data_IF_103443047723
#
_entry.id   IF_103443047723
#
_cell.length_a   1.000
_cell.length_b   1.000
_cell.length_c   1.000
_cell.angle_alpha   90.00
_cell.angle_beta   90.00
_cell.angle_gamma   90.00
#
_symmetry.space_group_name_H-M   'P 1'
#
loop_
_entity.id
_entity.type
_entity.pdbx_description
1 polymer ?
#
# COMPACT_ATOMS: atom_id res chain seq x y z
N UNK A 1 5.22 -8.83 -15.90
CA UNK A 1 6.50 -8.87 -15.00
C UNK A 1 5.61 -8.50 -13.48
N UNK A 2 6.27 -9.42 -12.56
CA UNK A 2 6.04 -9.67 -11.63
C UNK A 2 7.25 -8.81 -10.09
N UNK A 3 6.77 -7.88 -9.38
CA UNK A 3 7.61 -7.27 -8.66
C UNK A 3 7.19 -7.59 -7.29
N UNK A 4 7.99 -8.10 -6.76
CA UNK A 4 7.90 -7.95 -4.59
C UNK A 4 9.01 -8.01 -4.52
N UNK A 5 8.82 -7.76 -2.89
CA UNK A 5 9.68 -7.63 -1.93
C UNK A 5 10.91 -9.08 -1.54
N UNK A 6 11.79 -9.11 -1.33
CA UNK A 6 12.63 -10.45 -1.29
C UNK A 6 13.56 -10.71 -0.65
N UNK A 7 14.15 -11.84 0.25
CA UNK A 7 15.68 -11.81 0.76
C UNK A 7 15.28 -11.30 2.00
N UNK A 8 15.96 -11.76 3.09
CA UNK A 8 16.18 -11.03 4.00
C UNK A 8 16.50 -9.87 4.12
N UNK A 9 17.17 -8.84 3.49
CA UNK A 9 17.12 -7.45 3.49
C UNK A 9 15.90 -6.86 2.94
N UNK A 10 14.99 -7.98 2.39
CA UNK A 10 13.71 -6.79 2.18
C UNK A 10 14.02 -6.51 1.10
N UNK A 11 14.72 -6.44 0.02
CA UNK A 11 15.03 -6.13 -1.81
C UNK A 11 14.01 -5.93 -2.28
N UNK A 12 13.83 -4.83 -3.13
CA UNK A 12 12.72 -5.00 -4.07
C UNK A 12 13.37 -5.41 -5.34
N UNK A 13 12.46 -6.56 -5.69
CA UNK A 13 12.68 -7.14 -6.86
C UNK A 13 11.67 -7.57 -7.89
N UNK A 14 12.42 -7.55 -9.44
CA UNK A 14 11.59 -7.95 -10.35
C UNK A 14 11.72 -9.52 -10.74
N UNK A 15 10.67 -10.21 -11.46
CA UNK A 15 11.08 -11.52 -12.23
C UNK A 15 9.74 -11.43 -13.36
N UNK A 16 10.32 -12.17 -14.45
CA UNK A 16 9.21 -12.53 -15.65
C UNK A 16 8.40 -13.54 -14.83
N UNK A 17 7.25 -13.67 -15.47
CA UNK A 17 5.91 -14.07 -14.99
C UNK A 17 6.33 -15.96 -15.55
N UNK A 18 6.97 -15.38 -16.98
CA UNK A 18 7.08 -17.12 -17.73
C UNK A 18 8.35 -17.86 -17.04
N UNK A 19 9.30 -17.03 -16.21
CA UNK A 19 10.29 -17.80 -15.03
C UNK A 19 9.93 -18.38 -13.68
N UNK A 20 8.54 -17.75 -13.45
CA UNK A 20 7.92 -18.09 -12.10
C UNK A 20 6.94 -19.17 -12.69
N UNK A 21 6.74 -19.29 -13.71
CA UNK A 21 5.44 -20.62 -14.46
C UNK A 21 6.59 -21.72 -15.02
N UNK A 22 7.54 -21.28 -15.27
CA UNK A 22 8.92 -22.55 -15.94
C UNK A 22 9.41 -23.10 -14.02
N UNK A 23 9.60 -22.28 -13.40
CA UNK A 23 10.00 -22.54 -11.94
C UNK A 23 8.79 -23.47 -11.26
N UNK A 24 7.65 -23.48 -11.50
CA UNK A 24 6.60 -24.56 -10.68
C UNK A 24 6.96 -25.18 -11.40
N UNK A 25 7.18 -25.88 -13.00
CA UNK A 25 7.08 -27.10 -13.75
C UNK A 25 8.43 -27.70 -13.13
N UNK A 26 9.24 -27.61 -12.71
CA UNK A 26 10.61 -28.01 -11.88
C UNK A 26 10.19 -28.74 -10.81
N UNK A 27 11.10 -30.14 -10.72
CA UNK A 27 10.47 -30.82 -9.79
C UNK A 27 11.60 -30.01 -8.81
N UNK A 28 12.65 -28.96 -8.75
CA UNK A 28 13.65 -28.08 -8.22
C UNK A 28 12.88 -26.76 -8.58
N UNK A 29 12.02 -25.62 -8.08
CA UNK A 29 11.59 -24.82 -8.48
C UNK A 29 12.32 -23.62 -7.84
N UNK A 30 12.93 -22.80 -8.93
CA UNK A 30 13.86 -21.99 -9.06
C UNK A 30 13.51 -20.95 -9.67
N UNK A 31 13.61 -19.88 -9.49
CA UNK A 31 13.05 -18.59 -10.03
C UNK A 31 14.73 -17.32 -9.32
N UNK A 32 14.99 -16.93 -10.69
CA UNK A 32 16.31 -15.86 -10.12
C UNK A 32 15.28 -14.75 -10.09
N UNK A 33 15.02 -13.60 -8.92
CA UNK A 33 14.63 -12.46 -9.36
C UNK A 33 15.90 -11.31 -9.18
N UNK A 34 15.64 -10.47 -10.39
CA UNK A 34 16.45 -9.36 -10.61
C UNK A 34 16.24 -7.89 -9.63
N UNK A 35 17.54 -7.74 -8.69
CA UNK A 35 17.28 -6.65 -8.04
C UNK A 35 16.81 -5.30 -8.58
N UNK A 36 15.85 -4.53 -8.09
CA UNK A 36 15.49 -3.13 -8.69
C UNK A 36 16.21 -2.06 -7.58
N UNK A 37 16.95 -1.36 -8.56
CA UNK A 37 17.47 -0.38 -7.22
C UNK A 37 18.45 -1.24 -6.34
N UNK A 38 18.98 -0.27 -5.36
CA UNK A 38 20.01 -1.47 -4.16
C UNK A 38 19.38 -0.24 -2.95
N UNK A 39 17.55 -0.93 -2.71
CA UNK A 39 17.29 -0.17 -1.89
C UNK A 39 16.55 -1.80 -1.13
N UNK A 40 17.31 -1.65 0.28
CA UNK A 40 17.11 -2.38 1.28
C UNK A 40 15.99 -1.99 2.42
N UNK A 41 15.45 -2.93 3.23
CA UNK A 41 14.57 -2.99 4.32
C UNK A 41 13.11 -2.55 3.78
N UNK A 42 12.79 -3.01 2.40
CA UNK A 42 11.69 -2.05 1.80
C UNK A 42 9.84 -2.97 2.78
N UNK A 43 9.44 -2.38 3.40
CA UNK A 43 8.41 -3.41 3.80
C UNK A 43 6.98 -3.24 3.75
N UNK A 44 6.72 -2.47 2.85
CA UNK A 44 5.45 -2.35 1.64
C UNK A 44 5.79 -1.99 0.72
N UNK A 45 4.43 -2.26 -0.75
CA UNK A 45 4.54 -2.19 -1.72
C UNK A 45 3.40 -2.46 -2.48
N UNK A 46 2.80 -1.03 -3.19
CA UNK A 46 1.71 -1.07 -3.97
C UNK A 46 2.01 -0.57 -5.40
N UNK A 47 0.98 -0.72 -6.29
CA UNK A 47 1.51 -0.34 -7.88
C UNK A 47 0.20 0.59 -7.89
N UNK A 48 0.61 1.78 -8.06
CA UNK A 48 -0.70 3.14 -8.59
C UNK A 48 -0.66 2.75 -10.15
N UNK A 49 -2.57 2.72 -10.24
CA UNK A 49 -3.06 2.44 -11.88
C UNK A 49 -3.17 3.76 -11.93
N UNK A 50 -3.68 4.20 -13.38
CA UNK A 50 -4.43 5.26 -13.62
C UNK A 50 -5.90 4.69 -13.83
N UNK A 51 -7.22 5.91 -14.35
CA UNK A 51 -8.49 5.22 -14.88
C UNK A 51 -8.06 4.62 -16.09
N UNK A 52 -7.12 4.64 -16.50
CA UNK A 52 -7.29 3.94 -18.15
C UNK A 52 -6.59 2.42 -17.45
N UNK A 53 -6.15 1.94 -16.15
CA UNK A 53 -5.51 0.89 -15.70
C UNK A 53 -4.00 0.73 -16.31
N UNK A 54 -3.28 2.50 -16.49
CA UNK A 54 -1.70 2.60 -16.91
C UNK A 54 -1.35 2.22 -15.56
N UNK A 55 -0.44 1.65 -15.41
CA UNK A 55 0.28 1.28 -14.19
C UNK A 55 1.19 2.99 -14.58
N UNK A 56 1.29 3.53 -13.40
CA UNK A 56 1.94 4.67 -12.79
C UNK A 56 3.26 5.04 -12.46
N UNK A 57 2.62 4.25 -11.16
CA UNK A 57 4.21 4.23 -10.19
C UNK A 57 3.86 3.42 -9.41
N UNK A 58 5.18 2.63 -8.67
CA UNK A 58 5.15 1.56 -8.12
C UNK A 58 5.84 2.40 -6.56
N UNK A 59 5.16 2.05 -5.34
CA UNK A 59 4.79 3.29 -4.00
C UNK A 59 5.26 2.44 -3.07
N UNK A 60 6.77 2.23 -2.23
CA UNK A 60 7.05 1.31 -1.47
C UNK A 60 7.30 2.50 -0.54
N UNK A 61 7.81 1.59 0.78
CA UNK A 61 7.76 2.33 2.37
C UNK A 61 9.09 1.50 2.59
N UNK A 62 9.89 2.56 2.97
CA UNK A 62 11.47 2.44 3.25
C UNK A 62 11.53 3.28 4.61
N UNK A 63 11.90 2.55 5.81
CA UNK A 63 12.40 3.31 7.45
C UNK A 63 11.20 3.96 7.77
N UNK A 64 10.82 5.32 7.72
CA UNK A 64 9.93 6.26 7.71
C UNK A 64 9.65 7.48 6.70
N UNK A 65 9.93 6.34 5.18
CA UNK A 65 9.33 7.09 3.70
C UNK A 65 8.47 6.60 2.68
N UNK A 66 7.41 7.02 2.23
CA UNK A 66 6.90 6.64 1.29
C UNK A 66 7.57 7.03 -0.08
N UNK A 67 8.26 6.39 -0.53
CA UNK A 67 8.36 6.33 -2.01
C UNK A 67 7.85 6.16 -3.34
N UNK A 68 7.67 6.87 -4.59
CA UNK A 68 7.34 7.16 -5.22
C UNK A 68 8.19 6.88 -6.84
N UNK A 69 7.68 5.88 -7.17
CA UNK A 69 8.96 5.63 -8.37
C UNK A 69 8.45 5.36 -9.73
N UNK A 70 8.51 5.57 -10.91
CA UNK A 70 7.97 5.40 -12.25
C UNK A 70 8.20 3.79 -12.43
N UNK A 71 7.20 3.10 -13.04
CA UNK A 71 7.16 1.91 -13.31
C UNK A 71 8.06 1.18 -14.11
N UNK A 72 8.61 2.07 -15.54
CA UNK A 72 9.44 1.03 -16.09
C UNK A 72 10.37 1.52 -15.98
N UNK A 73 11.12 2.60 -15.30
CA UNK A 73 12.70 2.95 -15.52
C UNK A 73 12.90 2.97 -13.91
N UNK A 74 12.07 2.70 -13.13
CA UNK A 74 12.29 2.61 -11.10
C UNK A 74 12.73 3.64 -11.13
N UNK A 75 12.48 4.77 -11.84
CA UNK A 75 13.35 6.20 -11.39
C UNK A 75 12.76 6.59 -10.02
N UNK A 76 12.97 6.87 -8.89
CA UNK A 76 12.36 7.76 -7.77
C UNK A 76 12.24 9.01 -8.21
N UNK A 77 10.94 9.72 -8.14
CA UNK A 77 10.65 10.78 -8.17
C UNK A 77 10.32 11.77 -7.35
N UNK A 78 10.08 11.27 -6.10
CA UNK A 78 9.48 12.35 -4.83
C UNK A 78 9.25 10.96 -3.35
N UNK A 79 9.22 11.48 -2.32
CA UNK A 79 9.37 10.92 -1.18
C UNK A 79 8.47 11.55 0.13
N UNK A 80 8.11 11.09 0.85
CA UNK A 80 6.95 11.84 1.65
C UNK A 80 7.13 10.96 2.63
N UNK A 81 7.79 11.52 3.99
CA UNK A 81 8.23 11.32 5.51
C UNK A 81 6.88 11.01 6.05
N UNK A 82 7.10 10.00 6.99
CA UNK A 82 5.83 9.45 7.82
C UNK A 82 6.73 9.50 9.54
N UNK A 83 5.37 9.84 10.57
CA UNK A 83 5.87 9.73 11.27
C UNK A 83 6.07 8.76 12.22
N UNK A 84 5.86 7.59 11.74
CA UNK A 84 5.58 6.23 12.36
C UNK A 84 5.83 5.21 10.80
N UNK A 85 6.28 4.41 11.51
CA UNK A 85 6.69 3.43 9.98
C UNK A 85 4.98 2.83 9.64
N UNK A 86 4.66 2.79 8.50
CA UNK A 86 3.28 2.96 7.84
C UNK A 86 3.17 1.28 7.71
N UNK A 87 1.88 1.14 8.38
CA UNK A 87 1.19 0.00 8.58
C UNK A 87 0.68 -0.99 7.40
N UNK A 88 0.02 -0.51 7.04
CA UNK A 88 -0.67 -0.58 5.44
C UNK A 88 -0.27 0.13 4.12
N UNK A 89 -0.44 -0.11 3.16
CA UNK A 89 -0.09 0.89 1.74
C UNK A 89 -1.49 0.65 0.87
N UNK A 90 -2.35 1.07 -0.06
CA UNK A 90 -3.05 0.47 -1.06
C UNK A 90 -3.23 1.70 -1.84
N UNK A 91 -3.30 1.34 -3.12
CA UNK A 91 -3.58 2.31 -4.09
C UNK A 91 -5.16 2.18 -3.92
N UNK A 92 -5.42 3.64 -4.15
CA UNK A 92 -7.04 4.07 -4.32
C UNK A 92 -6.75 4.85 -6.36
N UNK A 93 -8.29 5.21 -6.81
CA UNK A 93 -8.32 5.58 -8.51
C UNK A 93 -7.34 6.83 -8.76
N UNK A 94 -6.98 7.72 -7.72
CA UNK A 94 -6.52 8.97 -7.98
C UNK A 94 -5.16 9.41 -7.16
N UNK A 95 -5.17 8.22 -6.24
CA UNK A 95 -4.00 8.59 -4.62
C UNK A 95 -4.00 7.13 -4.43
N UNK A 96 -3.25 7.39 -2.93
CA UNK A 96 -2.76 6.04 -2.75
C UNK A 96 -2.96 6.24 -0.86
N UNK A 97 -3.65 5.09 -0.21
CA UNK A 97 -4.16 5.33 0.87
C UNK A 97 -2.76 5.29 1.69
N UNK A 98 -2.22 5.20 3.26
CA UNK A 98 -0.93 4.79 3.59
C UNK A 98 -2.38 5.00 5.45
N UNK A 99 -1.43 3.69 6.39
CA UNK A 99 -1.42 3.68 7.39
C UNK A 99 -0.50 4.16 8.36
N UNK A 100 -0.35 4.89 9.13
CA UNK A 100 0.99 4.81 10.25
C UNK A 100 0.29 5.47 11.70
N UNK A 101 0.98 6.37 12.16
CA UNK A 101 -0.29 7.23 13.40
C UNK A 101 -1.85 7.21 13.12
N UNK A 102 -1.74 7.83 11.64
CA UNK A 102 -3.26 7.79 11.96
C UNK A 102 -3.44 7.22 9.95
N UNK A 103 -4.77 7.21 9.64
CA UNK A 103 -4.51 7.33 7.68
C UNK A 103 -4.12 8.79 7.03
N UNK A 104 -3.95 7.96 6.06
CA UNK A 104 -3.45 9.19 5.08
C UNK A 104 -3.93 9.00 3.96
N UNK A 105 -4.11 10.22 3.01
CA UNK A 105 -4.47 10.09 1.68
C UNK A 105 -3.32 11.08 0.93
N UNK A 106 -2.87 10.43 -0.12
CA UNK A 106 -1.70 11.03 -0.58
C UNK A 106 -2.68 11.39 -2.50
N UNK A 107 -2.39 12.34 -3.09
CA UNK A 107 -2.87 12.40 -4.33
C UNK A 107 -1.39 12.19 -4.97
N UNK A 108 -2.26 11.38 -6.00
CA UNK A 108 -0.69 11.54 -6.78
C UNK A 108 -0.75 12.51 -8.13
N UNK A 109 -1.61 13.49 -8.84
CA UNK A 109 -1.23 14.34 -8.87
C UNK A 109 0.04 15.37 -9.03
N UNK A 110 -0.76 15.99 -7.25
CA UNK A 110 0.15 16.75 -6.50
C UNK A 110 1.18 16.64 -5.75
N UNK A 111 1.57 14.85 -5.22
CA UNK A 111 2.57 14.28 -4.54
C UNK A 111 1.92 14.95 -3.07
N UNK A 112 1.12 15.26 -2.89
CA UNK A 112 0.97 15.84 -1.25
C UNK A 112 -0.46 15.05 -0.58
N UNK A 113 0.19 14.86 0.35
CA UNK A 113 -0.48 13.78 1.99
C UNK A 113 -1.02 14.69 2.60
N UNK A 114 -2.50 14.25 3.13
CA UNK A 114 -3.12 14.88 3.91
C UNK A 114 -3.59 13.64 5.18
N UNK A 115 -4.36 14.07 5.62
CA UNK A 115 -4.74 13.00 7.12
C UNK A 115 -6.46 12.73 6.45
N UNK A 116 -6.65 11.56 6.92
CA UNK A 116 -8.21 11.41 6.43
C UNK A 116 -8.76 11.18 8.06
N UNK A 117 -9.57 12.33 8.27
CA UNK A 117 -10.19 12.62 9.64
C UNK A 117 -11.59 12.27 9.45
N UNK A 118 -12.31 11.04 10.06
CA UNK A 118 -13.73 10.67 10.00
C UNK A 118 -14.14 11.24 11.31
N UNK A 119 -15.16 12.30 11.03
CA UNK A 119 -15.85 13.25 12.46
C UNK A 119 -16.81 11.86 13.70
N UNK A 120 -16.39 12.13 14.67
CA UNK A 120 -16.82 10.99 15.59
C UNK A 120 -16.43 9.58 15.37
N UNK A 121 -15.03 9.51 15.20
CA UNK A 121 -14.44 8.39 15.03
C UNK A 121 -13.37 8.47 16.53
N UNK A 122 -13.15 7.22 16.94
CA UNK A 122 -12.33 7.24 18.16
C UNK A 122 -10.64 7.63 17.91
N UNK A 123 -9.97 7.89 18.47
CA UNK A 123 -8.84 7.64 18.30
C UNK A 123 -8.20 6.43 18.81
N UNK A 124 -7.43 5.19 17.26
CA UNK A 124 -7.40 4.37 17.43
C UNK A 124 -6.13 4.28 16.61
N UNK A 125 -5.31 2.65 16.80
CA UNK A 125 -4.04 2.40 16.04
C UNK A 125 -4.63 1.84 14.38
N UNK A 126 -4.20 2.46 13.74
CA UNK A 126 -4.02 2.23 12.23
C UNK A 126 -3.48 0.55 11.84
N UNK A 127 -4.56 -0.47 11.65
CA UNK A 127 -4.46 -1.48 11.10
C UNK A 127 -4.16 -1.91 9.85
N UNK A 128 -5.26 -1.79 8.79
CA UNK A 128 -5.30 -1.85 7.42
C UNK A 128 -6.25 -0.69 6.81
N UNK A 129 -5.90 -0.42 5.51
CA UNK A 129 -7.04 0.18 4.65
C UNK A 129 -7.40 -1.13 3.76
N UNK A 130 -8.55 -0.56 3.31
CA UNK A 130 -9.49 -1.70 2.29
C UNK A 130 -10.44 -1.19 1.09
N UNK A 131 -9.79 -1.30 0.27
CA UNK A 131 -11.06 -0.48 -1.14
C UNK A 131 -12.12 -1.40 -1.10
N UNK A 132 -13.25 -0.70 -0.95
CA UNK A 132 -14.32 -0.98 -1.26
C UNK A 132 -15.47 -0.76 -3.09
N UNK A 133 -14.64 -0.15 -2.83
CA UNK A 133 -15.02 0.63 -4.07
C UNK A 133 -14.01 1.85 -4.68
N UNK A 134 -14.17 2.57 -5.76
CA UNK A 134 -13.45 3.30 -6.21
C UNK A 134 -13.35 4.70 -5.22
N UNK A 135 -14.39 4.78 -4.78
CA UNK A 135 -15.45 6.02 -3.88
C UNK A 135 -15.05 5.30 -2.15
N UNK A 136 -14.99 4.37 -2.06
CA UNK A 136 -15.61 3.56 -0.36
C UNK A 136 -14.32 3.10 -0.30
N UNK A 137 -13.89 3.15 0.94
CA UNK A 137 -12.75 2.43 1.70
C UNK A 137 -13.42 1.92 3.05
N UNK A 138 -12.84 0.63 3.30
CA UNK A 138 -12.92 0.62 5.07
C UNK A 138 -11.34 0.70 5.69
N UNK A 139 -11.39 1.55 6.41
CA UNK A 139 -10.58 2.11 7.72
C UNK A 139 -10.08 0.90 8.74
N UNK A 140 -9.40 0.10 9.06
CA UNK A 140 -9.52 -0.47 9.99
C UNK A 140 -8.83 -0.81 11.03
N UNK A 141 -8.93 -0.22 12.05
CA UNK A 141 -8.82 0.65 13.28
C UNK A 141 -8.16 -0.78 13.95
N UNK A 142 -7.33 -0.60 15.62
CA UNK A 142 -7.51 -2.29 16.21
C UNK A 142 -8.60 -2.32 16.82
N UNK A 143 -9.52 -1.52 17.67
CA UNK A 143 -10.86 -2.24 17.92
C UNK A 143 -12.17 -2.00 17.20
N UNK A 144 -11.86 -1.31 16.08
CA UNK A 144 -13.17 -1.04 15.35
C UNK A 144 -12.66 -0.50 13.44
N UNK A 145 -13.52 -0.90 12.78
CA UNK A 145 -13.50 -0.19 11.45
C UNK A 145 -14.56 0.89 11.06
N UNK A 146 -14.16 1.74 9.89
CA UNK A 146 -14.85 2.75 9.73
C UNK A 146 -15.36 2.90 7.96
N UNK A 147 -16.22 3.02 7.61
CA UNK A 147 -16.43 2.97 6.37
C UNK A 147 -16.62 4.86 6.39
N UNK A 148 -15.71 5.30 4.91
CA UNK A 148 -15.37 6.14 4.54
C UNK A 148 -15.35 6.73 2.64
N UNK A 149 -15.46 7.90 2.63
CA UNK A 149 -14.40 8.10 0.94
C UNK A 149 -13.20 8.69 1.75
N UNK A 150 -12.33 9.20 1.21
CA UNK A 150 -11.50 9.39 0.72
C UNK A 150 -11.04 11.05 1.97
N UNK A 151 -11.86 11.34 1.90
CA UNK A 151 -12.11 12.96 2.10
C UNK A 151 -12.43 13.02 4.13
N UNK A 152 -12.73 11.61 4.13
CA UNK A 152 -13.10 10.97 6.18
C UNK A 152 -14.73 11.14 6.31
N UNK A 153 -15.52 11.73 4.97
CA UNK A 153 -17.01 11.45 5.24
C UNK A 153 -17.60 10.00 5.38
N UNK A 154 -18.14 9.43 6.49
CA UNK A 154 -18.89 8.51 6.71
C UNK A 154 -19.99 8.07 5.10
N UNK A 155 -19.44 6.45 4.97
CA UNK A 155 -19.96 6.39 3.70
C UNK A 155 -21.64 5.22 4.61
N UNK A 156 -21.15 4.76 5.50
CA UNK A 156 -22.35 3.98 6.59
C UNK A 156 -22.09 4.87 7.56
N UNK A 157 -23.37 4.65 8.46
CA UNK A 157 -23.92 5.31 9.70
C UNK A 157 -23.03 4.45 10.96
N UNK A 158 -22.83 3.18 10.84
CA UNK A 158 -22.20 2.23 12.50
C UNK A 158 -20.72 2.12 12.02
N UNK A 159 -20.42 2.01 12.90
CA UNK A 159 -18.83 1.31 13.44
C UNK A 159 -19.13 -0.39 13.08
N UNK A 160 -17.80 -0.96 12.13
CA UNK A 160 -18.07 -2.39 12.69
C UNK A 160 -17.09 -2.83 13.84
N UNK A 161 -17.57 -3.27 14.94
CA UNK A 161 -16.97 -3.49 15.69
C UNK A 161 -15.99 -5.64 15.90
N UNK A 162 -14.99 -4.83 16.04
CA UNK A 162 -14.37 -6.52 16.06
C UNK A 162 -14.64 -7.03 17.27
N UNK A 163 -14.86 -8.63 17.33
CA UNK A 163 -15.44 -9.59 18.08
C UNK A 163 -13.90 -9.59 19.11
N UNK A 164 -12.41 -9.71 18.09
CA UNK A 164 -11.05 -9.94 18.48
C UNK A 164 -10.13 -8.73 17.46
N UNK A 165 -9.34 -8.43 17.54
CA UNK A 165 -8.55 -7.52 17.08
C UNK A 165 -7.49 -8.49 15.99
N UNK A 166 -8.18 -7.80 14.56
CA UNK A 166 -7.92 -8.39 13.83
C UNK A 166 -6.07 -8.87 13.53
N UNK A 167 -5.50 -9.68 13.12
CA UNK A 167 -3.95 -9.59 12.86
C UNK A 167 -4.19 -9.14 11.30
N UNK A 168 -4.47 -9.23 10.59
CA UNK A 168 -4.27 -8.76 9.11
C UNK A 168 -5.75 -8.77 8.49
N UNK A 169 -6.00 -8.08 7.36
CA UNK A 169 -6.89 -8.01 6.65
C UNK A 169 -6.07 -7.81 5.07
N UNK A 170 -6.81 -8.84 4.51
CA UNK A 170 -5.77 -9.33 3.03
C UNK A 170 -6.29 -8.73 1.75
#
# INVERSE_FOLDING_TARGET
MLIAISGLQRQLVQMHVSDLKAGFKCDRPTVRPTVIANLNTCHLITVHTDQRKLIRSINFHLFANISFATYFHFLLHALISTVEPATCLISMNDGIVFGADQFYYVDMETITSRPIVVAGCPSDFPLAAVAISDRELLLAYHNFGVFTDISGNRTRPENVDWNRAPLEFG
#
